data_IF_347198794854
#
_entry.id   IF_347198794854
#
_cell.length_a   1.000
_cell.length_b   1.000
_cell.length_c   1.000
_cell.angle_alpha   90.00
_cell.angle_beta   90.00
_cell.angle_gamma   90.00
#
_symmetry.space_group_name_H-M   'P 1'
#
loop_
_entity.id
_entity.type
_entity.pdbx_description
1 polymer ?
#
# COMPACT_ATOMS: atom_id res chain seq x y z
N UNK A 1 -73.31 -17.09 -14.52
CA UNK A 1 -73.74 -16.15 -13.92
C UNK A 1 -72.58 -15.05 -13.65
N UNK A 2 -72.81 -13.63 -14.60
CA UNK A 2 -72.30 -12.56 -15.61
C UNK A 2 -72.12 -11.28 -14.16
N UNK A 3 -71.03 -10.86 -14.56
CA UNK A 3 -70.69 -9.45 -14.31
C UNK A 3 -69.18 -9.42 -14.68
N UNK A 4 -69.17 -8.81 -15.90
CA UNK A 4 -69.17 -7.76 -16.69
C UNK A 4 -69.24 -6.01 -16.13
N UNK A 5 -67.94 -5.76 -16.53
CA UNK A 5 -67.77 -4.13 -17.02
C UNK A 5 -66.09 -3.61 -17.84
N UNK A 6 -66.29 -3.82 -19.68
CA UNK A 6 -65.98 -2.96 -19.81
C UNK A 6 -65.38 -2.00 -19.61
N UNK A 7 -64.27 -1.79 -20.97
CA UNK A 7 -64.65 -0.82 -21.93
C UNK A 7 -63.39 -0.99 -23.09
N UNK A 8 -63.77 -1.28 -24.42
CA UNK A 8 -62.80 -1.17 -25.62
C UNK A 8 -62.21 0.28 -25.53
N UNK A 9 -60.97 0.39 -26.40
CA UNK A 9 -61.14 1.32 -27.11
C UNK A 9 -59.12 1.38 -27.44
N UNK A 10 -58.50 0.95 -28.57
CA UNK A 10 -58.67 1.36 -29.93
C UNK A 10 -58.46 2.87 -29.72
N UNK A 11 -56.62 3.49 -30.15
CA UNK A 11 -56.56 4.18 -31.77
C UNK A 11 -54.83 4.16 -30.90
N UNK A 12 -54.28 4.67 -32.50
CA UNK A 12 -52.86 4.56 -32.71
C UNK A 12 -52.86 6.51 -33.17
N UNK A 13 -51.78 6.64 -32.84
CA UNK A 13 -50.57 8.11 -33.18
C UNK A 13 -50.92 8.78 -32.54
N UNK A 14 -49.27 9.13 -31.87
CA UNK A 14 -49.02 10.85 -32.37
C UNK A 14 -47.26 10.58 -32.79
N UNK A 15 -47.11 10.94 -33.41
CA UNK A 15 -45.75 11.11 -34.11
C UNK A 15 -45.09 12.81 -33.51
N UNK A 16 -43.98 12.67 -32.07
CA UNK A 16 -43.36 14.16 -32.17
C UNK A 16 -42.34 14.49 -32.55
N UNK A 17 -42.45 14.79 -33.96
CA UNK A 17 -41.58 15.36 -34.63
C UNK A 17 -40.99 16.78 -33.71
N UNK A 18 -39.74 17.22 -33.38
CA UNK A 18 -38.77 18.28 -32.70
C UNK A 18 -37.67 18.31 -33.32
N UNK A 19 -37.46 18.52 -34.71
CA UNK A 19 -36.55 19.55 -34.66
C UNK A 19 -35.22 19.94 -34.25
N UNK A 20 -34.17 20.21 -35.50
CA UNK A 20 -32.19 19.79 -35.26
C UNK A 20 -32.43 20.39 -34.32
N UNK A 21 -31.97 20.27 -32.92
CA UNK A 21 -30.90 20.63 -31.94
C UNK A 21 -29.32 21.11 -32.57
N UNK A 22 -29.38 22.04 -32.55
CA UNK A 22 -27.81 22.61 -33.81
C UNK A 22 -26.85 21.84 -32.67
N UNK A 23 -25.88 21.37 -33.42
CA UNK A 23 -24.71 20.63 -32.66
C UNK A 23 -24.12 21.12 -31.43
N UNK A 24 -24.88 20.28 -30.58
CA UNK A 24 -23.40 20.23 -29.33
C UNK A 24 -22.24 20.10 -29.95
N UNK A 25 -21.57 21.31 -30.50
CA UNK A 25 -19.70 20.24 -30.40
C UNK A 25 -19.99 19.88 -28.98
N UNK A 26 -19.64 18.25 -29.44
CA UNK A 26 -18.84 17.51 -28.15
C UNK A 26 -17.56 18.02 -27.98
N UNK A 27 -17.78 18.52 -26.88
CA UNK A 27 -16.26 19.76 -25.96
C UNK A 27 -15.48 17.98 -25.92
N UNK A 28 -14.50 17.86 -26.71
CA UNK A 28 -13.68 16.69 -26.29
C UNK A 28 -12.84 16.90 -24.76
N UNK A 29 -13.63 16.39 -23.87
CA UNK A 29 -13.18 16.11 -23.16
C UNK A 29 -11.49 15.48 -23.12
N UNK A 30 -10.38 16.86 -23.11
CA UNK A 30 -9.22 16.76 -23.01
C UNK A 30 -9.16 15.65 -21.80
N UNK A 31 -9.06 14.03 -22.00
CA UNK A 31 -8.28 13.32 -21.04
C UNK A 31 -7.37 14.30 -19.81
N UNK A 32 -8.19 14.64 -18.77
CA UNK A 32 -7.15 15.58 -17.74
C UNK A 32 -5.90 14.33 -17.25
N UNK A 33 -5.37 14.72 -18.04
CA UNK A 33 -3.65 14.11 -17.68
C UNK A 33 -3.46 14.31 -15.88
N UNK A 34 -3.81 13.65 -15.53
CA UNK A 34 -3.03 13.85 -14.03
C UNK A 34 -2.74 14.78 -13.51
N UNK A 35 -2.83 15.95 -13.52
CA UNK A 35 -2.45 17.45 -13.44
C UNK A 35 -1.96 17.54 -11.65
N UNK A 36 -0.94 16.66 -11.29
CA UNK A 36 -0.39 16.93 -9.83
C UNK A 36 0.12 15.42 -9.49
N UNK A 37 -0.90 14.30 -10.10
CA UNK A 37 -0.02 12.99 -9.61
C UNK A 37 1.31 12.18 -9.84
N UNK A 38 2.25 12.36 -9.37
CA UNK A 38 3.90 11.54 -9.65
C UNK A 38 3.77 10.34 -8.53
N UNK A 39 4.64 9.41 -9.33
CA UNK A 39 4.62 8.23 -8.31
C UNK A 39 6.31 8.05 -8.57
N UNK A 40 6.83 8.02 -7.71
CA UNK A 40 8.32 7.36 -6.88
C UNK A 40 8.13 5.84 -7.37
N UNK A 41 9.82 6.11 -8.30
CA UNK A 41 10.19 4.62 -8.41
C UNK A 41 11.45 4.31 -8.21
N UNK A 42 11.54 2.93 -7.35
CA UNK A 42 12.81 2.27 -6.88
C UNK A 42 13.17 0.98 -7.46
N UNK A 43 14.58 1.19 -8.33
CA UNK A 43 15.16 -0.32 -8.51
C UNK A 43 16.02 -0.82 -7.22
N UNK A 44 15.92 -2.03 -7.15
CA UNK A 44 16.54 -2.54 -6.00
C UNK A 44 17.38 -3.92 -6.40
N UNK A 45 18.61 -4.02 -6.25
CA UNK A 45 19.32 -4.82 -7.07
C UNK A 45 20.05 -5.58 -5.47
N UNK A 46 20.10 -6.90 -4.80
CA UNK A 46 20.39 -7.07 -3.37
C UNK A 46 21.37 -8.91 -3.85
N UNK A 47 22.48 -8.53 -3.54
CA UNK A 47 23.42 -9.57 -3.00
C UNK A 47 23.51 -9.94 -1.84
N UNK A 48 22.90 -11.28 -1.40
CA UNK A 48 22.56 -11.34 -0.17
C UNK A 48 23.28 -12.61 0.61
N UNK A 49 24.30 -13.22 1.14
CA UNK A 49 24.75 -14.84 1.12
C UNK A 49 24.27 -14.70 3.29
N UNK A 50 24.22 -16.21 3.12
CA UNK A 50 23.32 -16.64 3.90
C UNK A 50 24.10 -17.72 4.60
N UNK A 51 24.59 -17.53 6.32
CA UNK A 51 25.47 -18.58 6.69
C UNK A 51 24.26 -19.48 7.33
N UNK A 52 24.22 -20.90 7.16
CA UNK A 52 23.48 -21.76 8.11
C UNK A 52 23.82 -22.48 8.97
N UNK A 53 25.08 -22.00 9.42
CA UNK A 53 25.30 -22.96 10.77
C UNK A 53 25.17 -21.80 11.62
N UNK A 54 25.70 -20.18 11.66
CA UNK A 54 25.19 -19.13 12.41
C UNK A 54 23.79 -18.65 12.16
N UNK A 55 23.24 -18.82 10.96
CA UNK A 55 21.75 -18.45 11.67
C UNK A 55 21.46 -16.81 10.79
N UNK A 56 22.71 -16.49 10.21
CA UNK A 56 23.77 -15.07 9.85
C UNK A 56 23.68 -14.31 8.53
N UNK A 57 22.94 -13.45 7.65
CA UNK A 57 22.90 -13.01 6.77
C UNK A 57 23.94 -11.64 6.40
N UNK A 58 25.19 -11.68 5.31
CA UNK A 58 25.57 -10.72 5.02
C UNK A 58 25.20 -10.28 3.86
N UNK A 59 25.27 -8.86 3.17
CA UNK A 59 25.00 -8.49 1.78
C UNK A 59 25.03 -6.90 1.58
N UNK A 60 24.80 -6.62 0.09
CA UNK A 60 25.07 -5.23 -0.21
C UNK A 60 23.56 -5.09 -0.39
N UNK A 61 23.19 -4.00 -0.93
CA UNK A 61 21.71 -3.78 -1.32
C UNK A 61 22.49 -2.45 -2.23
N UNK A 62 22.28 -2.47 -3.73
CA UNK A 62 22.22 -1.13 -4.50
C UNK A 62 20.91 -0.46 -4.99
N UNK A 63 20.65 0.72 -4.72
CA UNK A 63 19.21 1.19 -5.04
C UNK A 63 19.16 2.65 -5.58
N UNK A 64 18.51 2.51 -6.65
CA UNK A 64 18.21 3.40 -7.82
C UNK A 64 16.91 3.84 -7.32
N UNK A 65 17.15 5.46 -7.08
CA UNK A 65 15.75 5.77 -6.75
C UNK A 65 15.84 7.30 -8.04
N UNK A 66 14.47 6.94 -8.54
CA UNK A 66 13.94 7.94 -9.50
C UNK A 66 12.78 9.21 -8.83
N UNK A 67 13.35 9.80 -8.94
CA UNK A 67 12.55 11.20 -8.55
C UNK A 67 11.34 11.99 -9.54
N UNK A 68 9.99 11.65 -9.46
CA UNK A 68 9.29 12.16 -10.74
C UNK A 68 8.61 13.15 -10.19
N UNK A 69 8.64 13.92 -8.95
CA UNK A 69 8.51 14.89 -8.39
C UNK A 69 8.84 16.37 -9.32
N UNK A 70 7.82 17.60 -9.89
CA UNK A 70 8.62 18.54 -9.96
C UNK A 70 9.54 19.17 -8.97
N UNK A 71 9.26 19.00 -7.80
CA UNK A 71 10.10 19.58 -6.62
C UNK A 71 11.85 18.62 -6.68
N UNK A 72 12.68 19.38 -6.06
CA UNK A 72 13.74 18.92 -6.00
C UNK A 72 13.90 17.91 -4.17
N UNK A 73 14.65 16.92 -4.45
CA UNK A 73 14.69 15.86 -3.32
C UNK A 73 15.89 15.92 -3.05
N UNK A 74 16.28 16.57 -2.25
CA UNK A 74 17.82 16.59 -1.07
C UNK A 74 17.77 15.41 -0.09
N UNK A 75 16.99 14.54 0.49
CA UNK A 75 16.73 13.80 1.60
C UNK A 75 16.24 12.78 1.07
N UNK A 76 16.81 11.87 1.48
CA UNK A 76 16.10 10.33 1.22
C UNK A 76 15.97 9.52 2.60
N UNK A 77 14.35 8.86 3.44
CA UNK A 77 14.68 8.08 4.12
C UNK A 77 15.03 6.30 4.01
N UNK A 78 15.32 5.96 4.60
CA UNK A 78 15.52 4.36 5.06
C UNK A 78 14.23 3.87 5.82
N UNK A 79 13.81 3.14 5.57
CA UNK A 79 12.55 2.20 6.96
C UNK A 79 13.46 1.11 7.13
N UNK A 80 14.35 1.00 8.13
CA UNK A 80 14.73 -0.20 8.96
C UNK A 80 13.68 -0.90 10.04
N UNK A 81 13.84 -2.31 9.96
CA UNK A 81 13.00 -2.86 11.06
C UNK A 81 13.96 -2.90 12.39
N UNK A 82 13.60 -2.59 13.49
CA UNK A 82 14.08 -2.28 14.42
C UNK A 82 14.64 -3.77 14.93
N UNK A 83 15.67 -3.82 16.06
CA UNK A 83 16.33 -5.06 16.59
C UNK A 83 15.25 -5.26 18.06
N UNK A 84 14.48 -5.56 17.72
CA UNK A 84 13.24 -5.65 18.47
C UNK A 84 13.72 -7.40 19.11
N UNK A 85 13.98 -8.36 18.69
CA UNK A 85 14.58 -9.78 19.24
C UNK A 85 15.55 -9.89 19.87
N UNK A 86 15.73 -8.54 21.47
CA UNK A 86 17.16 -8.91 22.27
C UNK A 86 16.44 -8.54 23.62
N UNK A 87 17.31 -8.85 25.15
CA UNK A 87 16.88 -8.28 25.97
C UNK A 87 16.50 -6.49 25.82
N UNK A 88 16.48 -6.12 26.72
CA UNK A 88 16.34 -4.35 26.96
C UNK A 88 15.70 -3.78 25.48
N UNK A 89 15.31 -4.63 24.60
CA UNK A 89 15.17 -3.72 23.14
C UNK A 89 13.59 -3.35 24.00
N UNK A 90 12.88 -1.97 22.91
CA UNK A 90 11.65 -1.89 23.36
C UNK A 90 10.97 -2.78 23.48
N UNK A 91 10.67 -3.93 22.24
CA UNK A 91 10.10 -4.83 22.47
C UNK A 91 9.90 -5.99 23.38
N UNK A 92 11.27 -6.03 23.92
CA UNK A 92 10.69 -6.88 25.12
C UNK A 92 10.47 -6.18 26.55
N UNK A 93 11.15 -4.51 26.59
CA UNK A 93 10.49 -4.13 27.55
C UNK A 93 8.34 -4.03 27.41
N UNK A 94 8.31 -3.42 26.24
CA UNK A 94 6.90 -3.57 25.77
C UNK A 94 5.99 -4.91 26.05
N UNK A 95 6.60 -5.63 25.63
CA UNK A 95 5.65 -7.09 25.81
C UNK A 95 5.88 -7.37 27.43
N UNK A 96 6.71 -6.86 28.42
CA UNK A 96 6.67 -7.16 30.15
C UNK A 96 5.72 -6.20 30.04
N UNK A 97 5.53 -5.06 29.92
CA UNK A 97 4.93 -3.85 30.53
C UNK A 97 3.43 -3.33 30.22
N UNK A 98 3.56 -4.35 29.12
CA UNK A 98 1.93 -3.77 28.67
C UNK A 98 0.69 -4.66 29.38
N UNK A 99 -0.20 -4.11 29.48
CA UNK A 99 -1.73 -4.69 30.05
C UNK A 99 -1.85 -6.09 30.10
N UNK A 100 -2.00 -6.47 28.39
CA UNK A 100 -2.17 -7.69 28.17
C UNK A 100 -1.65 -8.12 27.11
N UNK A 101 -0.47 -8.80 27.69
CA UNK A 101 1.14 -9.37 26.75
C UNK A 101 0.30 -10.77 25.70
N UNK A 102 1.03 -10.41 24.52
CA UNK A 102 1.00 -12.20 23.96
C UNK A 102 1.69 -13.14 24.94
N UNK A 103 1.00 -14.07 25.15
CA UNK A 103 1.35 -15.09 25.99
C UNK A 103 2.49 -16.25 25.55
N UNK A 104 2.40 -16.07 23.82
CA UNK A 104 3.59 -16.46 23.16
C UNK A 104 4.62 -15.84 22.87
N UNK A 105 4.74 -14.51 23.60
CA UNK A 105 5.87 -13.71 23.73
C UNK A 105 6.23 -13.38 25.53
N UNK A 106 5.29 -12.80 26.15
CA UNK A 106 5.58 -12.44 27.40
C UNK A 106 6.92 -12.11 27.81
N UNK A 107 7.38 -12.55 28.60
CA UNK A 107 9.47 -12.27 29.25
C UNK A 107 10.22 -12.72 28.06
N UNK A 108 9.76 -13.89 27.16
CA UNK A 108 10.94 -14.78 26.47
C UNK A 108 12.00 -13.69 25.75
N UNK A 109 11.60 -12.88 25.59
CA UNK A 109 13.12 -11.83 24.98
C UNK A 109 13.99 -11.32 25.84
N UNK A 110 13.33 -10.99 26.78
CA UNK A 110 14.82 -10.78 28.31
C UNK A 110 15.10 -12.42 28.17
N UNK A 111 15.17 -13.52 28.15
CA UNK A 111 15.65 -14.35 28.45
C UNK A 111 17.00 -14.94 27.48
N UNK A 112 16.16 -14.57 26.13
CA UNK A 112 17.25 -15.23 25.37
C UNK A 112 18.77 -14.95 25.41
N UNK A 113 19.47 -16.19 25.11
CA UNK A 113 20.78 -16.36 24.98
C UNK A 113 21.54 -15.32 23.84
N UNK A 114 22.77 -14.85 24.45
CA UNK A 114 23.42 -14.36 23.36
C UNK A 114 23.98 -14.43 21.74
N UNK A 115 23.34 -16.19 21.10
CA UNK A 115 23.53 -16.35 20.10
C UNK A 115 21.70 -16.89 19.89
N UNK A 116 21.02 -15.95 20.55
CA UNK A 116 19.03 -16.13 20.18
C UNK A 116 19.06 -14.96 19.48
N UNK A 117 19.60 -13.99 20.06
CA UNK A 117 18.71 -12.69 19.51
C UNK A 117 19.72 -12.31 18.08
N UNK A 118 18.97 -11.05 17.84
CA UNK A 118 19.07 -11.30 15.79
C UNK A 118 19.50 -9.37 16.25
N UNK A 119 19.90 -9.36 15.31
CA UNK A 119 20.50 -7.72 14.86
C UNK A 119 20.48 -7.44 13.11
N UNK A 120 19.95 -6.39 12.61
CA UNK A 120 20.57 -5.53 11.57
C UNK A 120 21.40 -4.64 12.45
N UNK A 121 22.51 -4.74 11.18
CA UNK A 121 23.82 -3.66 11.15
C UNK A 121 23.96 -3.02 9.81
N UNK A 122 23.53 -2.33 9.95
CA UNK A 122 23.64 -1.14 9.02
C UNK A 122 25.31 -0.35 8.51
N UNK A 123 26.36 -0.94 7.71
CA UNK A 123 27.39 -0.47 7.87
C UNK A 123 27.78 0.47 6.71
N UNK A 124 26.74 0.54 6.36
CA UNK A 124 27.48 2.09 5.15
C UNK A 124 26.09 2.51 4.37
N UNK A 125 25.98 3.70 3.97
CA UNK A 125 24.60 4.41 3.23
C UNK A 125 25.32 5.07 2.33
#
# INVERSE_FOLDING_TARGET
MKRIFHFFFLLSYLVFSCTGTKGVASASEKPIANCGYWQQHVDYTMSIDMNVENYHYNGVQKLVYTNNSPDVLNKVYYHLYFNAFQPGSEMDVRSRTITDPDPRVGDRISKLAPDEIGYIHVNSL
#
